data_IF_765343793494
#
_entry.id   IF_765343793494
#
_cell.length_a   1.000
_cell.length_b   1.000
_cell.length_c   1.000
_cell.angle_alpha   90.00
_cell.angle_beta   90.00
_cell.angle_gamma   90.00
#
_symmetry.space_group_name_H-M   'P 1'
#
loop_
_entity.id
_entity.type
_entity.pdbx_description
1 polymer ?
#
# COMPACT_ATOMS: atom_id res chain seq x y z
N UNK A 1 -19.45 -37.19 34.69
CA UNK A 1 -18.53 -37.32 35.35
C UNK A 1 -16.81 -37.07 34.45
N UNK A 2 -15.92 -36.71 34.13
CA UNK A 2 -15.39 -35.67 35.04
C UNK A 2 -14.86 -34.40 34.10
N UNK A 3 -14.58 -32.85 34.63
CA UNK A 3 -14.10 -31.80 33.95
C UNK A 3 -12.96 -31.31 35.13
N UNK A 4 -12.34 -30.97 34.04
CA UNK A 4 -11.30 -29.57 34.93
C UNK A 4 -11.26 -28.56 34.32
N UNK A 5 -12.13 -27.71 34.78
CA UNK A 5 -11.51 -26.44 35.82
C UNK A 5 -10.31 -25.09 35.15
N UNK A 6 -11.19 -24.36 34.78
CA UNK A 6 -10.39 -23.07 34.71
C UNK A 6 -9.94 -22.34 35.85
N UNK A 7 -8.79 -21.60 34.95
CA UNK A 7 -7.87 -20.74 36.01
C UNK A 7 -8.44 -19.65 35.39
N UNK A 8 -9.09 -18.76 36.39
CA UNK A 8 -9.42 -17.27 35.90
C UNK A 8 -8.44 -16.45 36.41
N UNK A 9 -7.53 -15.41 36.10
CA UNK A 9 -7.10 -14.11 36.39
C UNK A 9 -7.06 -13.51 35.71
N UNK A 10 -7.97 -12.48 36.97
CA UNK A 10 -8.36 -11.44 36.78
C UNK A 10 -7.27 -9.93 37.30
N UNK A 11 -7.16 -9.41 36.31
CA UNK A 11 -6.32 -8.11 36.71
C UNK A 11 -6.40 -6.95 35.42
N UNK A 12 -7.72 -6.44 35.71
CA UNK A 12 -7.74 -4.84 35.20
C UNK A 12 -6.64 -4.21 36.13
N UNK A 13 -5.98 -3.20 35.69
CA UNK A 13 -5.53 -1.81 35.78
C UNK A 13 -5.36 -1.33 34.49
N UNK A 14 -5.79 0.05 34.66
CA UNK A 14 -5.45 0.57 33.26
C UNK A 14 -3.96 1.55 34.00
N UNK A 15 -3.69 2.53 33.32
CA UNK A 15 -2.93 3.81 33.34
C UNK A 15 -1.90 3.48 32.14
N UNK A 16 -2.60 4.76 30.50
CA UNK A 16 -1.82 4.96 29.86
C UNK A 16 -0.96 6.33 30.04
N UNK A 17 0.40 5.56 30.50
CA UNK A 17 1.87 6.60 30.51
C UNK A 17 2.05 7.35 29.45
N UNK A 18 1.82 7.87 28.88
CA UNK A 18 2.54 9.10 27.92
C UNK A 18 3.49 10.28 28.84
N UNK A 19 4.60 9.71 28.86
CA UNK A 19 5.49 10.25 29.19
C UNK A 19 6.73 10.95 28.31
N UNK A 20 5.92 11.92 27.13
CA UNK A 20 6.89 12.94 26.39
C UNK A 20 7.84 13.84 27.36
N UNK A 21 9.27 13.70 28.07
CA UNK A 21 9.34 14.68 28.83
C UNK A 21 9.96 15.79 28.08
N UNK A 22 9.12 17.28 27.99
CA UNK A 22 9.98 18.71 27.27
C UNK A 22 11.42 18.74 28.19
N UNK A 23 12.18 18.51 27.74
CA UNK A 23 13.57 18.89 28.60
C UNK A 23 13.64 20.13 28.17
N UNK A 24 13.54 21.62 29.35
CA UNK A 24 13.51 23.07 28.99
C UNK A 24 15.15 23.31 28.92
N UNK A 25 15.77 24.06 27.83
CA UNK A 25 17.33 24.84 27.80
C UNK A 25 17.63 25.70 28.98
N UNK A 26 18.22 25.22 30.66
CA UNK A 26 18.51 25.37 31.00
C UNK A 26 19.86 26.73 30.38
N UNK A 27 19.72 27.52 30.37
CA UNK A 27 21.03 29.06 29.51
C UNK A 27 21.74 28.88 30.98
N UNK A 28 22.72 28.62 31.37
CA UNK A 28 23.73 29.18 32.18
C UNK A 28 24.59 30.19 31.31
N UNK A 29 24.94 31.56 31.44
CA UNK A 29 25.65 32.23 31.46
C UNK A 29 26.77 32.36 32.34
N UNK A 30 27.68 32.20 32.28
CA UNK A 30 28.39 32.48 33.59
C UNK A 30 29.44 33.61 33.03
N UNK A 31 29.56 34.62 33.73
CA UNK A 31 30.39 36.11 33.35
C UNK A 31 31.40 36.31 34.24
N UNK A 32 32.76 35.91 33.80
CA UNK A 32 33.60 35.83 34.33
C UNK A 32 34.35 37.07 33.98
N UNK A 33 34.25 38.12 35.12
CA UNK A 33 35.54 39.47 34.65
C UNK A 33 36.47 39.38 35.12
N UNK A 34 37.35 39.49 34.30
CA UNK A 34 38.71 40.14 34.53
C UNK A 34 39.07 41.05 33.59
N UNK A 35 39.14 42.49 34.67
CA UNK A 35 40.10 43.57 34.01
C UNK A 35 41.14 43.60 33.38
N UNK A 36 41.55 44.67 33.02
CA UNK A 36 43.27 44.83 32.66
C UNK A 36 43.37 45.40 30.82
N UNK A 37 43.13 46.50 31.49
CA UNK A 37 43.84 47.41 29.67
C UNK A 37 44.95 47.42 29.66
N UNK A 38 45.58 47.61 28.33
CA UNK A 38 46.55 48.02 27.55
C UNK A 38 45.44 48.07 25.90
N UNK A 39 46.26 49.33 25.66
CA UNK A 39 45.82 50.32 24.25
C UNK A 39 46.10 49.45 23.20
N UNK A 40 45.55 49.05 22.08
CA UNK A 40 46.00 48.72 21.06
C UNK A 40 47.00 49.65 20.43
N UNK A 41 48.26 49.16 20.27
CA UNK A 41 49.41 49.75 19.36
C UNK A 41 48.87 49.89 18.03
N UNK A 42 49.16 51.51 17.54
CA UNK A 42 49.07 51.81 16.67
C UNK A 42 49.99 51.27 15.54
N UNK A 43 49.13 50.37 14.84
CA UNK A 43 49.61 49.37 13.75
C UNK A 43 50.17 50.91 12.53
N UNK A 44 51.32 50.78 12.57
CA UNK A 44 52.04 51.75 11.66
C UNK A 44 51.07 51.28 10.03
N UNK A 45 50.35 51.80 9.68
CA UNK A 45 49.61 52.13 7.97
C UNK A 45 50.82 52.77 7.44
N UNK A 46 52.15 52.03 6.92
CA UNK A 46 52.64 52.70 5.45
C UNK A 46 51.72 52.88 4.82
N UNK A 47 51.42 54.06 4.69
CA UNK A 47 50.56 54.94 3.44
C UNK A 47 51.93 55.10 2.60
N UNK A 48 52.04 54.49 1.69
CA UNK A 48 53.20 54.95 0.68
C UNK A 48 52.15 56.29 -0.05
N UNK A 49 53.03 57.46 0.08
CA UNK A 49 52.79 58.63 -1.22
C UNK A 49 52.89 58.63 -2.24
N UNK A 50 52.10 59.24 -3.00
CA UNK A 50 51.69 58.51 -4.68
C UNK A 50 52.66 59.84 -4.51
N UNK A 51 53.67 59.89 -5.91
CA UNK A 51 55.01 60.34 -6.36
C UNK A 51 54.06 61.80 -7.12
N UNK A 52 54.26 63.14 -6.65
CA UNK A 52 53.60 64.22 -7.44
C UNK A 52 54.12 64.38 -8.83
N UNK A 53 54.91 63.34 -9.40
CA UNK A 53 55.41 63.77 -10.91
C UNK A 53 54.75 62.51 -11.60
N UNK A 54 53.97 62.87 -12.77
CA UNK A 54 53.25 62.26 -13.84
C UNK A 54 53.55 61.35 -14.11
N UNK A 55 54.86 61.15 -14.84
CA UNK A 55 55.85 59.31 -14.73
C UNK A 55 56.11 58.86 -13.94
N UNK A 56 55.90 59.17 -12.51
CA UNK A 56 56.37 58.14 -11.96
C UNK A 56 55.27 57.29 -11.50
N UNK A 57 54.04 57.99 -11.59
CA UNK A 57 52.65 58.01 -10.98
C UNK A 57 52.60 56.28 -11.76
N UNK A 58 53.02 56.56 -13.23
CA UNK A 58 52.37 55.59 -14.80
C UNK A 58 52.91 54.18 -13.95
N UNK A 59 53.96 54.21 -13.50
CA UNK A 59 55.01 52.73 -13.57
C UNK A 59 54.24 52.31 -12.25
N UNK A 60 54.13 53.13 -11.34
CA UNK A 60 53.59 52.42 -9.90
C UNK A 60 52.14 51.57 -9.91
N UNK A 61 51.33 51.85 -11.05
CA UNK A 61 50.33 51.68 -11.57
C UNK A 61 49.75 49.91 -12.20
N UNK A 62 51.13 49.94 -12.58
CA UNK A 62 51.41 48.52 -13.12
C UNK A 62 52.15 47.05 -11.69
N UNK A 63 51.56 47.70 -10.97
CA UNK A 63 51.72 46.56 -9.60
C UNK A 63 50.75 45.47 -10.22
N UNK A 64 50.67 44.47 -10.03
CA UNK A 64 49.46 43.44 -10.30
C UNK A 64 49.14 43.43 -8.97
N UNK A 65 47.83 43.33 -8.46
CA UNK A 65 47.13 42.95 -7.32
C UNK A 65 47.30 41.70 -7.18
N UNK A 66 48.25 41.42 -6.85
CA UNK A 66 48.37 39.73 -6.04
C UNK A 66 46.96 39.66 -5.43
N UNK A 67 45.95 39.03 -6.24
CA UNK A 67 44.66 38.05 -5.46
C UNK A 67 45.27 37.23 -4.14
N UNK A 68 44.90 38.06 -3.20
CA UNK A 68 44.56 37.04 -1.84
C UNK A 68 43.55 36.23 -1.67
N UNK A 69 44.55 34.95 -2.48
CA UNK A 69 43.56 33.14 -2.68
C UNK A 69 43.79 33.24 -0.46
N UNK A 70 42.52 33.41 -0.26
CA UNK A 70 42.02 33.03 1.02
C UNK A 70 42.04 31.71 1.47
N UNK A 71 43.32 31.49 2.62
CA UNK A 71 43.13 29.79 2.76
C UNK A 71 42.13 29.37 3.28
N UNK A 72 41.43 28.52 2.35
CA UNK A 72 40.43 27.96 2.80
C UNK A 72 40.29 27.08 4.16
N UNK A 73 39.96 28.18 5.34
CA UNK A 73 39.68 27.48 6.48
C UNK A 73 38.99 27.02 7.13
N UNK A 74 39.31 25.56 6.19
CA UNK A 74 38.48 24.16 6.58
C UNK A 74 38.09 24.18 8.12
N UNK A 75 37.39 24.22 8.82
CA UNK A 75 37.41 24.23 10.23
C UNK A 75 36.95 22.02 10.02
N UNK A 76 38.15 21.95 10.73
CA UNK A 76 37.59 20.37 10.47
C UNK A 76 36.18 20.00 11.52
N UNK A 77 35.89 20.40 12.75
CA UNK A 77 34.55 20.14 12.84
C UNK A 77 33.39 20.58 11.87
N UNK A 78 33.34 21.49 11.07
CA UNK A 78 32.26 21.73 10.22
C UNK A 78 32.45 20.65 9.22
N UNK A 79 33.57 20.08 8.05
CA UNK A 79 33.75 19.01 7.24
C UNK A 79 32.91 17.64 8.31
N UNK A 80 33.63 17.40 9.67
CA UNK A 80 32.80 16.56 10.49
C UNK A 80 31.35 16.58 10.50
N UNK A 81 30.69 17.49 10.32
CA UNK A 81 29.18 18.02 10.90
C UNK A 81 28.70 17.63 9.69
N UNK A 82 29.32 18.11 8.35
CA UNK A 82 28.46 17.60 7.41
C UNK A 82 28.37 16.31 7.13
N UNK A 83 29.82 15.51 7.14
CA UNK A 83 29.75 14.24 7.01
C UNK A 83 28.84 13.25 7.76
N UNK A 84 28.52 13.71 9.48
CA UNK A 84 27.70 12.93 10.43
C UNK A 84 26.12 13.36 9.27
N UNK A 85 26.16 14.22 8.92
CA UNK A 85 24.46 15.27 8.85
C UNK A 85 24.79 14.36 7.13
N UNK A 86 25.45 14.33 6.24
CA UNK A 86 25.12 13.30 5.19
C UNK A 86 25.07 11.58 5.25
N UNK A 87 25.67 11.01 6.05
CA UNK A 87 25.59 10.09 6.42
C UNK A 87 24.42 9.77 7.17
N UNK A 88 23.85 10.53 7.67
CA UNK A 88 22.41 10.54 8.61
C UNK A 88 21.37 10.25 7.72
N UNK A 89 21.21 11.29 6.59
CA UNK A 89 20.30 11.50 5.59
C UNK A 89 20.81 10.22 5.19
N UNK A 90 21.79 9.81 4.70
CA UNK A 90 21.80 8.30 3.72
C UNK A 90 21.51 7.46 4.45
N UNK A 91 21.80 6.92 6.16
CA UNK A 91 21.32 5.92 6.16
C UNK A 91 19.88 6.08 6.60
N UNK A 92 18.90 6.95 7.42
CA UNK A 92 17.76 7.34 6.86
C UNK A 92 16.91 6.81 5.65
N UNK A 93 17.48 7.14 4.93
CA UNK A 93 16.36 7.16 3.32
C UNK A 93 17.04 5.21 2.98
N UNK A 94 18.06 4.92 3.43
CA UNK A 94 18.56 3.30 3.31
C UNK A 94 17.59 2.58 4.45
N UNK A 95 17.42 2.76 5.39
CA UNK A 95 16.78 2.25 6.71
C UNK A 95 14.92 2.29 6.27
N UNK A 96 14.75 3.15 5.71
CA UNK A 96 12.97 3.96 5.44
C UNK A 96 12.63 2.67 4.20
N UNK A 97 13.67 2.76 3.28
CA UNK A 97 13.28 2.07 2.23
C UNK A 97 13.29 0.31 2.31
N UNK A 98 14.14 -0.15 3.14
CA UNK A 98 14.41 -1.54 3.85
C UNK A 98 13.54 -1.95 4.85
N UNK A 99 13.17 -0.77 5.47
CA UNK A 99 12.03 -1.55 6.77
C UNK A 99 10.36 -1.13 6.04
N UNK A 100 10.33 -0.26 5.23
CA UNK A 100 9.35 -0.08 4.16
C UNK A 100 8.88 -1.55 3.60
N UNK A 101 10.09 -2.14 2.57
CA UNK A 101 9.85 -3.21 1.63
C UNK A 101 9.44 -4.81 2.96
N UNK A 102 10.01 -4.42 4.02
CA UNK A 102 9.81 -5.65 5.23
C UNK A 102 8.43 -5.32 5.90
N UNK A 103 7.62 -3.92 5.88
CA UNK A 103 6.49 -3.76 6.25
C UNK A 103 5.43 -4.25 5.18
N UNK A 104 5.79 -4.46 4.29
CA UNK A 104 4.89 -4.77 3.05
C UNK A 104 4.93 -6.27 3.16
N UNK A 105 5.73 -7.12 3.36
CA UNK A 105 6.16 -8.12 3.06
C UNK A 105 5.06 -8.82 4.02
N UNK A 106 5.24 -8.03 5.04
CA UNK A 106 4.47 -9.00 6.33
C UNK A 106 2.75 -8.25 6.38
N UNK A 107 2.55 -7.12 5.66
CA UNK A 107 0.99 -6.85 5.73
C UNK A 107 0.65 -8.47 4.27
N UNK A 108 1.31 -8.32 3.11
CA UNK A 108 1.19 -9.19 2.13
C UNK A 108 1.01 -10.75 2.61
N UNK A 109 2.10 -11.08 3.35
CA UNK A 109 2.06 -12.52 4.35
C UNK A 109 0.77 -12.36 4.67
N UNK A 110 0.02 -11.95 6.06
CA UNK A 110 -1.00 -11.60 6.38
C UNK A 110 -2.50 -11.47 5.28
N UNK A 111 -2.24 -11.08 4.11
CA UNK A 111 -3.50 -11.44 3.13
C UNK A 111 -3.18 -12.27 2.25
N UNK A 112 -2.31 -12.98 1.98
CA UNK A 112 -2.33 -14.17 1.66
C UNK A 112 -2.80 -15.23 2.62
N UNK A 113 -2.34 -14.91 3.69
CA UNK A 113 -3.11 -15.82 4.70
C UNK A 113 -4.60 -16.53 4.86
N UNK A 114 -5.21 -14.43 5.29
CA UNK A 114 -6.26 -14.49 5.45
C UNK A 114 -7.40 -15.13 4.12
N UNK A 115 -6.32 -15.00 2.56
CA UNK A 115 -7.11 -15.07 1.57
C UNK A 115 -7.13 -17.02 1.24
N UNK A 116 -6.20 -17.60 1.97
CA UNK A 116 -6.10 -18.72 2.19
C UNK A 116 -7.08 -19.98 3.23
N UNK A 117 -7.82 -18.91 4.66
CA UNK A 117 -8.39 -19.61 5.18
C UNK A 117 -9.58 -19.09 4.44
N UNK A 118 -10.23 -18.53 3.45
CA UNK A 118 -11.40 -18.24 3.29
C UNK A 118 -11.05 -18.69 1.40
N UNK A 119 -10.08 -19.70 1.32
CA UNK A 119 -10.15 -20.68 0.00
C UNK A 119 -10.97 -21.64 0.13
N UNK A 120 -11.98 -21.98 -0.69
CA UNK A 120 -12.83 -23.18 -0.87
C UNK A 120 -11.54 -24.72 -1.33
N UNK A 121 -11.59 -25.05 -0.26
CA UNK A 121 -10.94 -26.58 -0.02
C UNK A 121 -11.26 -27.40 -1.50
N UNK A 122 -10.05 -27.46 -2.92
CA UNK A 122 -10.18 -27.62 -4.01
C UNK A 122 -10.05 -29.52 -4.24
N UNK A 123 -9.28 -29.73 -3.68
CA UNK A 123 -8.99 -30.82 -2.92
C UNK A 123 -7.74 -31.54 -4.44
N UNK A 124 -7.06 -30.35 -4.67
CA UNK A 124 -6.00 -30.90 -6.18
C UNK A 124 -4.76 -30.03 -5.13
N UNK A 125 -3.81 -31.02 -4.82
CA UNK A 125 -2.59 -30.95 -4.45
C UNK A 125 -1.86 -30.60 -5.47
N UNK A 126 -2.01 -29.79 -6.28
CA UNK A 126 -1.05 -28.99 -7.29
C UNK A 126 -1.70 -27.79 -8.10
N UNK A 127 -2.91 -27.05 -6.97
CA UNK A 127 -3.45 -26.01 -7.93
C UNK A 127 -2.38 -24.75 -7.58
N UNK A 128 -2.30 -23.91 -8.80
CA UNK A 128 -0.90 -22.59 -8.68
C UNK A 128 -1.88 -21.92 -7.54
N UNK A 129 -0.68 -21.73 -6.85
CA UNK A 129 -0.83 -20.29 -5.86
C UNK A 129 -1.03 -19.16 -6.36
N UNK A 130 -2.06 -18.87 -7.64
CA UNK A 130 -2.02 -17.89 -8.13
C UNK A 130 -2.96 -16.74 -7.54
N UNK A 131 -2.05 -15.81 -6.99
CA UNK A 131 -3.03 -14.75 -6.12
C UNK A 131 -2.71 -13.70 -6.69
N UNK A 132 -4.27 -13.37 -6.94
CA UNK A 132 -4.35 -11.77 -7.32
C UNK A 132 -4.59 -11.38 -6.31
N UNK A 133 -3.43 -9.72 -6.82
CA UNK A 133 -3.11 -9.05 -6.18
C UNK A 133 -3.75 -7.86 -6.34
N UNK A 134 -4.79 -7.10 -5.77
CA UNK A 134 -5.09 -5.83 -6.27
C UNK A 134 -3.98 -4.28 -5.82
N UNK A 135 -4.96 -3.75 -6.25
CA UNK A 135 -3.54 -1.77 -5.84
C UNK A 135 -3.36 -1.86 -5.09
N UNK A 136 -4.56 -2.21 -4.18
CA UNK A 136 -4.45 -1.74 -2.70
C UNK A 136 -4.08 -2.73 -1.54
N UNK A 137 -3.42 -3.49 -1.82
CA UNK A 137 -2.58 -5.23 -1.80
C UNK A 137 -3.71 -5.80 -1.14
N UNK A 138 -4.86 -5.73 -1.54
CA UNK A 138 -5.74 -6.52 -1.25
C UNK A 138 -5.67 -8.25 -1.54
N UNK A 139 -5.70 -9.17 -1.28
CA UNK A 139 -5.47 -10.14 -2.14
C UNK A 139 -6.78 -11.55 -2.24
N UNK A 140 -7.02 -11.72 -3.68
CA UNK A 140 -8.05 -12.72 -4.02
C UNK A 140 -9.69 -12.17 -3.51
N UNK A 141 -9.41 -10.51 -4.09
CA UNK A 141 -10.92 -9.76 -3.46
C UNK A 141 -10.60 -8.50 -4.31
N UNK A 142 -10.85 -8.61 -5.88
CA UNK A 142 -10.99 -7.21 -6.32
C UNK A 142 -11.80 -6.37 -6.17
N UNK A 143 -11.46 -4.81 -6.32
CA UNK A 143 -12.65 -3.97 -6.01
C UNK A 143 -13.14 -4.00 -7.26
N UNK A 144 -13.12 -4.26 -8.64
CA UNK A 144 -13.95 -4.29 -9.87
C UNK A 144 -13.40 -6.00 -10.77
N UNK A 145 -14.42 -6.25 -10.90
CA UNK A 145 -14.01 -7.69 -11.88
C UNK A 145 -13.61 -7.25 -13.67
N UNK A 146 -12.71 -7.91 -13.96
CA UNK A 146 -11.85 -7.44 -15.46
C UNK A 146 -13.64 -7.78 -16.20
N UNK A 147 -13.61 -6.64 -16.90
CA UNK A 147 -13.93 -6.65 -18.02
C UNK A 147 -13.95 -8.18 -18.92
N UNK A 148 -14.43 -8.79 -19.08
CA UNK A 148 -14.92 -9.86 -19.99
C UNK A 148 -15.27 -9.50 -21.29
N UNK A 149 -14.17 -9.72 -22.93
CA UNK A 149 -14.54 -9.09 -23.89
C UNK A 149 -16.01 -9.89 -24.37
N UNK A 150 -17.03 -9.25 -24.26
CA UNK A 150 -18.39 -9.66 -24.34
C UNK A 150 -18.77 -9.88 -26.17
N UNK A 151 -18.13 -11.43 -26.08
CA UNK A 151 -18.89 -11.30 -27.56
C UNK A 151 -20.36 -12.38 -26.92
N UNK A 152 -21.63 -12.26 -27.82
CA UNK A 152 -22.70 -13.02 -27.85
C UNK A 152 -22.43 -13.73 -28.54
N UNK A 153 -21.70 -15.07 -28.37
CA UNK A 153 -22.23 -16.16 -29.08
C UNK A 153 -23.25 -16.26 -29.31
N UNK A 154 -23.86 -17.41 -30.67
CA UNK A 154 -25.00 -17.57 -30.96
C UNK A 154 -25.01 -19.08 -30.74
N UNK A 155 -25.71 -19.31 -29.48
CA UNK A 155 -25.71 -21.00 -29.58
C UNK A 155 -27.13 -21.96 -30.07
N UNK A 156 -25.96 -23.18 -30.92
CA UNK A 156 -26.97 -23.75 -31.89
C UNK A 156 -27.14 -25.22 -31.23
N UNK A 157 -28.19 -26.34 -31.75
CA UNK A 157 -27.98 -27.25 -31.36
C UNK A 157 -27.87 -27.94 -32.71
N UNK A 158 -26.59 -28.58 -32.74
CA UNK A 158 -26.54 -29.71 -33.97
C UNK A 158 -26.37 -31.22 -33.84
N UNK A 159 -27.34 -31.48 -34.50
CA UNK A 159 -26.93 -33.30 -34.33
C UNK A 159 -26.08 -34.44 -32.59
N UNK A 160 -27.12 -33.62 -31.90
CA UNK A 160 -27.50 -34.00 -30.58
C UNK A 160 -26.36 -33.05 -29.68
N UNK A 161 -25.65 -31.94 -30.09
CA UNK A 161 -24.20 -31.66 -29.67
C UNK A 161 -24.65 -30.26 -29.29
N UNK A 162 -23.83 -29.22 -28.30
CA UNK A 162 -23.86 -28.04 -28.33
C UNK A 162 -23.17 -27.33 -28.57
N UNK A 163 -23.56 -26.37 -29.62
CA UNK A 163 -22.59 -25.34 -30.41
C UNK A 163 -22.34 -23.64 -29.97
N UNK A 164 -21.16 -23.02 -29.81
CA UNK A 164 -21.07 -22.08 -29.92
C UNK A 164 -20.84 -21.27 -31.04
N UNK A 165 -21.30 -20.45 -31.67
CA UNK A 165 -20.89 -20.13 -33.10
C UNK A 165 -20.49 -18.61 -33.04
N UNK A 166 -19.43 -18.47 -33.30
CA UNK A 166 -19.11 -16.33 -32.98
C UNK A 166 -19.58 -16.09 -34.58
N UNK A 167 -19.22 -14.91 -34.21
CA UNK A 167 -19.97 -13.62 -35.50
C UNK A 167 -18.92 -14.21 -36.79
N UNK A 168 -17.99 -14.21 -36.44
CA UNK A 168 -17.23 -14.94 -37.76
C UNK A 168 -17.62 -16.52 -38.11
N UNK A 169 -18.42 -16.96 -38.26
CA UNK A 169 -19.21 -17.86 -38.12
C UNK A 169 -17.82 -19.46 -37.43
N UNK A 170 -17.03 -18.95 -37.06
CA UNK A 170 -16.74 -20.17 -35.82
C UNK A 170 -16.83 -21.06 -34.98
N UNK A 171 -17.61 -22.17 -35.06
CA UNK A 171 -18.21 -23.08 -34.51
C UNK A 171 -17.25 -23.95 -33.65
N UNK A 172 -17.89 -23.45 -32.33
CA UNK A 172 -17.23 -24.29 -31.11
C UNK A 172 -18.20 -25.37 -30.20
N UNK A 173 -17.80 -26.63 -30.65
CA UNK A 173 -18.78 -27.41 -29.84
C UNK A 173 -18.17 -27.69 -28.03
N UNK A 174 -18.31 -27.50 -27.52
CA UNK A 174 -18.76 -27.77 -26.30
C UNK A 174 -19.70 -28.52 -25.22
N UNK A 175 -19.00 -29.11 -24.26
CA UNK A 175 -20.02 -30.13 -22.70
C UNK A 175 -20.83 -28.92 -21.88
N UNK A 176 -21.01 -29.01 -21.32
CA UNK A 176 -21.95 -28.40 -20.31
C UNK A 176 -21.43 -29.09 -18.78
N UNK A 177 -20.47 -28.85 -18.03
CA UNK A 177 -19.83 -29.19 -16.85
C UNK A 177 -20.60 -28.27 -15.99
N UNK A 178 -21.49 -28.28 -15.45
CA UNK A 178 -22.72 -27.17 -14.35
C UNK A 178 -22.44 -27.16 -13.34
N UNK A 179 -22.88 -26.54 -12.57
CA UNK A 179 -23.41 -26.39 -11.28
C UNK A 179 -24.74 -25.46 -11.15
N UNK A 180 -25.52 -25.26 -9.97
CA UNK A 180 -26.56 -24.74 -9.62
C UNK A 180 -26.36 -24.17 -8.20
N UNK A 181 -26.36 -23.05 -7.99
CA UNK A 181 -26.22 -22.05 -6.83
C UNK A 181 -27.74 -20.99 -6.55
N UNK A 182 -28.07 -21.45 -5.83
CA UNK A 182 -29.39 -21.40 -5.19
C UNK A 182 -29.54 -20.10 -3.95
N UNK A 183 -30.62 -19.29 -3.76
CA UNK A 183 -30.46 -18.73 -2.99
C UNK A 183 -31.43 -17.28 -3.38
N UNK A 184 -31.06 -16.96 -4.94
CA UNK A 184 -31.81 -15.84 -5.24
C UNK A 184 -33.26 -15.78 -6.29
N UNK A 185 -33.78 -17.04 -6.01
CA UNK A 185 -35.27 -17.57 -6.34
C UNK A 185 -36.26 -17.20 -4.54
N UNK A 186 -35.24 -16.95 -3.62
CA UNK A 186 -35.92 -16.52 -2.34
C UNK A 186 -36.25 -14.92 -2.10
N UNK A 187 -36.86 -14.72 -1.13
CA UNK A 187 -36.84 -13.37 -0.69
C UNK A 187 -35.28 -12.41 -0.45
N UNK A 188 -34.57 -13.23 -0.49
CA UNK A 188 -33.08 -12.82 0.08
C UNK A 188 -32.29 -12.48 -1.19
N UNK A 189 -33.39 -12.51 -2.49
CA UNK A 189 -32.63 -12.03 -3.76
C UNK A 189 -30.96 -12.62 -3.51
N UNK A 190 -30.21 -13.23 -3.17
CA UNK A 190 -28.99 -13.62 -2.77
C UNK A 190 -28.70 -14.61 -3.11
N UNK A 191 -27.52 -15.00 -3.79
CA UNK A 191 -26.99 -16.48 -3.77
C UNK A 191 -26.48 -16.65 -2.29
N UNK A 192 -27.02 -18.23 -1.97
CA UNK A 192 -26.69 -18.40 -0.47
C UNK A 192 -24.86 -18.95 -0.38
N UNK A 193 -24.43 -18.78 0.98
CA UNK A 193 -23.08 -18.64 1.05
C UNK A 193 -22.63 -16.92 1.42
N UNK A 194 -23.19 -16.08 0.62
CA UNK A 194 -22.54 -14.89 0.51
C UNK A 194 -22.79 -14.47 1.90
N UNK A 195 -23.04 -14.72 3.01
CA UNK A 195 -23.40 -13.91 4.45
C UNK A 195 -22.53 -13.02 4.66
N UNK A 196 -22.87 -12.66 5.98
CA UNK A 196 -22.53 -11.75 6.66
C UNK A 196 -21.85 -12.32 8.15
N UNK A 197 -20.93 -13.28 8.30
CA UNK A 197 -20.13 -13.66 9.33
C UNK A 197 -18.56 -14.14 8.28
N UNK A 198 -17.52 -13.72 9.51
CA UNK A 198 -16.39 -14.35 9.50
C UNK A 198 -16.16 -15.73 9.22
N UNK A 199 -17.15 -16.27 9.98
CA UNK A 199 -16.75 -17.55 9.82
C UNK A 199 -17.88 -18.53 9.24
N UNK A 200 -18.67 -18.46 8.40
CA UNK A 200 -19.03 -19.74 7.57
C UNK A 200 -19.71 -18.46 6.37
N UNK A 201 -19.29 -17.31 6.00
CA UNK A 201 -19.07 -16.29 4.50
C UNK A 201 -18.49 -17.12 3.60
N UNK A 202 -18.27 -17.11 2.44
CA UNK A 202 -18.12 -17.24 1.43
C UNK A 202 -17.66 -16.09 0.17
N UNK A 203 -17.08 -15.94 -0.62
CA UNK A 203 -16.90 -15.03 -1.54
C UNK A 203 -17.23 -15.68 -2.86
N UNK A 204 -17.63 -14.36 -3.94
CA UNK A 204 -17.82 -14.91 -5.21
C UNK A 204 -16.47 -15.06 -6.06
N UNK A 205 -15.57 -14.57 -5.71
CA UNK A 205 -14.26 -14.89 -6.31
C UNK A 205 -13.94 -16.14 -5.61
N UNK A 206 -13.75 -16.66 -4.32
CA UNK A 206 -13.65 -17.72 -3.67
C UNK A 206 -14.33 -18.94 -4.50
N UNK A 207 -15.55 -18.49 -4.80
CA UNK A 207 -16.54 -19.93 -5.48
C UNK A 207 -15.93 -19.97 -6.95
N UNK A 208 -15.89 -18.86 -7.67
CA UNK A 208 -15.41 -18.72 -9.02
C UNK A 208 -14.02 -19.62 -9.34
N UNK A 209 -13.23 -19.28 -8.58
CA UNK A 209 -11.64 -19.91 -8.29
C UNK A 209 -12.11 -21.28 -8.15
N UNK A 210 -12.60 -21.77 -7.31
CA UNK A 210 -12.97 -23.06 -7.32
C UNK A 210 -13.89 -23.77 -8.69
N UNK A 211 -14.84 -23.08 -8.75
CA UNK A 211 -15.13 -23.23 -10.14
C UNK A 211 -14.17 -23.76 -11.08
N UNK A 212 -13.64 -22.42 -11.74
CA UNK A 212 -12.44 -22.67 -12.40
C UNK A 212 -11.19 -23.75 -12.99
N UNK A 213 -10.75 -24.01 -11.39
CA UNK A 213 -9.82 -25.06 -10.92
C UNK A 213 -10.55 -26.40 -11.04
N UNK A 214 -11.25 -26.29 -10.78
CA UNK A 214 -12.55 -27.63 -11.12
C UNK A 214 -13.05 -27.96 -12.69
N UNK A 215 -12.47 -27.29 -13.36
CA UNK A 215 -12.84 -27.06 -14.90
C UNK A 215 -14.50 -27.07 -15.03
N UNK A 216 -15.30 -27.03 -14.15
CA UNK A 216 -16.98 -26.12 -14.18
C UNK A 216 -16.89 -25.15 -15.16
N UNK A 217 -17.48 -25.33 -16.15
CA UNK A 217 -18.02 -24.15 -17.63
C UNK A 217 -19.65 -23.21 -17.27
N UNK A 218 -20.27 -23.80 -16.69
CA UNK A 218 -21.60 -23.33 -16.55
C UNK A 218 -21.97 -22.85 -14.95
N UNK A 219 -22.62 -21.88 -14.72
CA UNK A 219 -23.49 -21.87 -13.13
C UNK A 219 -24.80 -21.78 -13.85
N UNK A 220 -25.67 -22.34 -13.11
CA UNK A 220 -27.53 -22.18 -13.29
C UNK A 220 -27.58 -20.90 -11.66
N UNK A 221 -28.27 -20.09 -12.07
CA UNK A 221 -28.63 -19.35 -11.42
C UNK A 221 -30.42 -19.67 -11.18
N UNK A 222 -30.98 -19.68 -10.27
CA UNK A 222 -32.30 -19.75 -10.13
C UNK A 222 -32.75 -18.37 -10.11
N UNK A 223 -33.94 -18.00 -10.40
CA UNK A 223 -34.13 -15.75 -9.82
C UNK A 223 -35.69 -15.97 -9.73
N UNK A 224 -35.53 -15.40 -9.22
CA UNK A 224 -37.72 -14.92 -8.92
C UNK A 224 -38.30 -13.74 -9.80
N UNK A 225 -39.18 -14.21 -11.07
CA UNK A 225 -39.33 -13.43 -11.63
C UNK A 225 -39.94 -11.98 -11.05
N UNK A 226 -40.72 -12.11 -9.75
CA UNK A 226 -41.21 -11.21 -9.31
C UNK A 226 -40.25 -9.71 -8.68
N UNK A 227 -38.82 -10.69 -8.07
CA UNK A 227 -37.97 -9.78 -8.06
C UNK A 227 -37.18 -9.07 -8.98
N UNK A 228 -37.18 -9.54 -10.61
CA UNK A 228 -36.61 -9.14 -11.90
C UNK A 228 -37.34 -7.96 -12.24
N UNK A 229 -38.64 -8.29 -12.22
CA UNK A 229 -39.98 -7.38 -12.84
C UNK A 229 -39.60 -6.08 -12.27
N UNK A 230 -39.90 -6.15 -10.74
CA UNK A 230 -39.87 -4.83 -9.49
C UNK A 230 -38.57 -4.07 -9.56
N UNK A 231 -37.20 -4.74 -9.85
CA UNK A 231 -36.10 -4.18 -9.70
C UNK A 231 -36.00 -4.25 -8.61
N UNK A 232 -36.20 -5.15 -7.47
CA UNK A 232 -36.06 -5.54 -6.32
C UNK A 232 -34.16 -5.85 -5.93
N UNK A 233 -33.68 -4.91 -4.98
CA UNK A 233 -32.36 -4.69 -5.02
C UNK A 233 -32.23 -6.20 -4.18
N UNK A 234 -31.34 -6.92 -4.03
CA UNK A 234 -30.79 -8.09 -2.86
C UNK A 234 -30.38 -7.76 -1.45
N UNK A 235 -30.49 -7.89 -0.56
CA UNK A 235 -30.95 -7.25 1.18
C UNK A 235 -29.00 -7.70 1.74
N UNK A 236 -28.96 -5.81 1.54
CA UNK A 236 -27.61 -5.70 2.03
C UNK A 236 -27.26 -6.38 3.45
N UNK A 237 -28.26 -6.50 4.22
CA UNK A 237 -27.48 -6.88 5.46
C UNK A 237 -27.37 -8.45 5.72
N UNK A 238 -27.56 -8.80 4.45
CA UNK A 238 -26.86 -10.25 3.97
C UNK A 238 -25.71 -10.69 3.73
N UNK A 239 -25.20 -9.47 2.67
CA UNK A 239 -24.12 -9.86 1.94
C UNK A 239 -22.75 -8.90 2.47
N UNK A 240 -22.15 -9.57 3.07
CA UNK A 240 -20.17 -8.82 2.78
C UNK A 240 -19.59 -8.09 2.09
N UNK A 241 -19.77 -6.96 2.49
CA UNK A 241 -19.31 -6.26 1.05
C UNK A 241 -17.68 -5.95 1.60
N UNK A 242 -17.19 -5.78 2.92
CA UNK A 242 -15.72 -5.94 2.90
C UNK A 242 -15.11 -6.97 1.86
N UNK A 243 -15.53 -8.25 2.14
CA UNK A 243 -15.70 -9.91 1.54
C UNK A 243 -15.61 -9.51 0.07
N UNK A 244 -17.12 -9.07 -0.22
CA UNK A 244 -17.46 -9.14 -1.70
C UNK A 244 -17.77 -7.69 -2.01
N UNK A 245 -16.12 -6.85 -2.51
CA UNK A 245 -16.70 -5.86 -2.75
C UNK A 245 -16.95 -5.03 -4.22
N UNK A 246 -16.86 -5.69 -4.84
CA UNK A 246 -17.15 -6.23 -6.60
C UNK A 246 -18.33 -5.98 -7.18
N UNK A 247 -19.40 -6.27 -5.85
CA UNK A 247 -20.64 -7.07 -6.22
C UNK A 247 -21.29 -5.55 -6.24
N UNK A 248 -21.68 -5.14 -7.58
CA UNK A 248 -23.09 -4.15 -7.60
C UNK A 248 -24.43 -4.58 -6.94
N UNK A 249 -24.55 -4.12 -5.61
CA UNK A 249 -26.11 -4.57 -4.95
C UNK A 249 -27.07 -3.51 -4.96
N UNK A 250 -26.59 -2.35 -6.08
CA UNK A 250 -27.68 -1.29 -5.90
C UNK A 250 -29.17 -1.78 -7.06
N UNK A 251 -29.34 -3.02 -7.93
CA UNK A 251 -30.76 -3.37 -8.96
C UNK A 251 -30.30 -4.84 -8.79
N UNK A 252 -31.45 -5.23 -9.26
CA UNK A 252 -31.28 -6.72 -9.49
C UNK A 252 -30.64 -7.22 -11.08
N UNK A 253 -30.17 -8.15 -11.01
CA UNK A 253 -29.34 -8.60 -12.35
C UNK A 253 -30.25 -8.75 -12.91
N UNK A 254 -29.97 -7.98 -14.17
CA UNK A 254 -30.30 -7.80 -15.51
C UNK A 254 -29.48 -8.83 -16.97
#
# INVERSE_FOLDING_TARGET
>A
MDRPSQLYDDNTDGVRGNSFAYSAPTRHSSSSHHGGGTRASLIERNIIAAPLDPRAAENTMRSPHKAYKGRLRRWPGVLLLVMIVGGAIAAIAYFSVSKGQEAHDRAFAVQKRLAKERAIADGLTSGSDEVDVDDDGQVNNPKVYPQSSCQQPDYQSKNGKIYAVAKNGTEVSFQIKGVNWFGMETGLRSPFGLWDNEQNGTTVYAIAQFLAKNKFNSVRIPLCVESILNNKAPQLSIINRVTNRALDLTSSPS
#
